data_IF_305972741638
#
_entry.id   IF_305972741638
#
_cell.length_a   1.000
_cell.length_b   1.000
_cell.length_c   1.000
_cell.angle_alpha   90.00
_cell.angle_beta   90.00
_cell.angle_gamma   90.00
#
_symmetry.space_group_name_H-M   'P 1'
#
loop_
_entity.id
_entity.type
_entity.pdbx_description
1 polymer ?
#
# COMPACT_ATOMS: atom_id res chain seq x y z
N UNK A 1 1.30 -1.26 4.04
CA UNK A 1 0.95 0.31 3.06
C UNK A 1 2.24 0.83 2.91
N UNK A 2 2.33 1.83 2.55
CA UNK A 2 3.87 2.34 2.05
C UNK A 2 3.66 3.81 2.55
N UNK A 3 4.82 4.42 3.55
CA UNK A 3 4.35 6.05 3.69
C UNK A 3 3.92 7.22 2.98
N UNK A 4 4.39 7.03 1.52
CA UNK A 4 3.65 7.87 0.66
C UNK A 4 1.79 8.45 0.67
N UNK A 5 1.65 6.60 0.49
CA UNK A 5 0.36 6.53 0.68
C UNK A 5 -0.62 6.94 1.98
N UNK A 6 0.32 6.32 2.73
CA UNK A 6 -0.42 7.15 4.47
C UNK A 6 -0.34 8.55 4.25
N UNK A 7 1.14 9.12 3.84
CA UNK A 7 0.51 10.63 3.95
C UNK A 7 -0.29 11.29 3.06
N UNK A 8 -0.69 10.52 1.65
CA UNK A 8 -1.64 11.18 0.42
C UNK A 8 -2.76 10.59 1.40
N UNK A 9 -3.26 10.04 2.07
CA UNK A 9 -4.08 9.87 2.79
C UNK A 9 -4.50 10.44 4.11
N UNK A 10 -3.64 10.89 4.50
CA UNK A 10 -3.77 11.41 6.59
C UNK A 10 -4.38 13.39 5.45
N UNK A 11 -3.39 13.30 4.37
CA UNK A 11 -3.49 15.06 3.96
C UNK A 11 -4.81 15.18 3.05
N UNK A 12 -5.42 14.06 2.96
CA UNK A 12 -7.19 14.30 1.97
C UNK A 12 -8.09 14.01 2.89
N UNK A 13 -7.74 12.89 3.99
CA UNK A 13 -8.60 12.64 4.75
C UNK A 13 -8.09 12.76 6.56
N UNK A 14 -8.06 13.45 6.96
CA UNK A 14 -7.33 13.86 8.34
C UNK A 14 -8.22 13.30 9.63
N UNK A 15 -9.59 13.32 9.14
CA UNK A 15 -10.34 12.57 10.43
C UNK A 15 -10.06 11.16 10.31
N UNK A 16 -9.88 10.21 9.48
CA UNK A 16 -9.39 9.46 9.56
C UNK A 16 -9.04 8.33 10.56
N UNK A 17 -9.25 7.09 10.90
CA UNK A 17 -8.07 6.17 11.69
C UNK A 17 -7.83 5.14 11.00
N UNK A 18 -6.78 5.11 10.12
CA UNK A 18 -5.80 3.46 9.52
C UNK A 18 -5.26 2.64 10.18
N UNK A 19 -6.36 1.59 10.16
CA UNK A 19 -5.56 0.10 10.68
C UNK A 19 -4.47 -0.93 9.52
N UNK A 20 -3.20 -0.70 9.40
CA UNK A 20 -3.17 -2.09 8.67
C UNK A 20 -1.78 -2.89 9.39
N UNK A 21 -1.41 -3.93 8.90
CA UNK A 21 -0.78 -5.13 8.97
C UNK A 21 0.69 -5.37 9.29
N UNK A 22 1.31 -3.69 8.22
CA UNK A 22 2.07 -3.48 8.07
C UNK A 22 2.84 -2.40 7.22
N UNK A 23 3.91 -1.87 7.77
CA UNK A 23 4.25 -0.59 6.68
C UNK A 23 5.95 -0.86 6.25
N UNK A 24 5.51 -0.76 5.09
CA UNK A 24 7.17 -0.88 3.96
C UNK A 24 7.66 0.00 3.70
N UNK A 25 8.65 -0.45 2.90
CA UNK A 25 9.85 1.01 2.93
C UNK A 25 9.04 2.05 2.10
N UNK A 26 8.28 1.93 1.01
CA UNK A 26 8.14 2.73 -0.44
C UNK A 26 7.19 1.82 -1.23
N UNK A 27 7.17 3.20 -2.12
CA UNK A 27 6.66 2.46 -3.45
C UNK A 27 7.67 2.93 -4.57
N UNK A 28 7.88 1.52 -5.82
CA UNK A 28 8.64 1.83 -7.02
C UNK A 28 8.29 2.66 -7.49
N UNK A 29 8.51 2.38 -9.29
CA UNK A 29 8.47 3.75 -10.27
C UNK A 29 7.11 3.31 -10.51
N UNK A 30 6.39 1.89 -10.77
CA UNK A 30 5.46 1.24 -11.34
C UNK A 30 4.45 1.06 -10.37
N UNK A 31 4.51 2.00 -8.99
CA UNK A 31 3.63 2.42 -7.64
C UNK A 31 3.40 0.92 -6.75
N UNK A 32 4.42 0.02 -7.33
CA UNK A 32 4.37 -1.67 -5.98
C UNK A 32 4.79 -1.20 -4.83
N UNK A 33 4.36 -1.40 -4.11
CA UNK A 33 5.01 -1.61 -2.58
C UNK A 33 6.52 -2.42 -2.12
N UNK A 34 7.70 -1.82 -1.84
CA UNK A 34 8.57 -2.84 -2.00
C UNK A 34 9.18 -2.62 -0.03
N UNK A 35 9.68 -3.86 -0.12
CA UNK A 35 9.53 -5.14 -0.58
C UNK A 35 8.15 -5.63 -0.95
N UNK A 36 7.06 -4.84 0.11
CA UNK A 36 5.55 -5.50 -0.12
C UNK A 36 5.77 -7.20 -0.84
N UNK A 37 4.00 -7.22 -1.32
CA UNK A 37 3.82 -8.55 -1.67
C UNK A 37 3.78 -9.32 -3.31
N UNK A 38 3.95 -7.30 -4.06
CA UNK A 38 3.65 -7.29 -5.51
C UNK A 38 2.27 -7.64 -5.80
N UNK A 39 1.76 -8.37 -6.87
CA UNK A 39 0.43 -7.98 -6.91
C UNK A 39 -0.13 -9.28 -5.72
N UNK A 40 -1.65 -8.84 -5.24
CA UNK A 40 -2.33 -8.79 -3.89
C UNK A 40 -3.55 -9.92 -4.72
N UNK A 41 -3.95 -9.53 -5.77
CA UNK A 41 -5.07 -9.88 -6.23
C UNK A 41 -4.67 -11.15 -7.47
N UNK A 42 -3.97 -10.99 -8.12
CA UNK A 42 -2.94 -12.39 -8.77
C UNK A 42 -2.99 -13.56 -8.10
N UNK A 43 -1.84 -13.30 -6.85
CA UNK A 43 -1.38 -14.66 -5.29
C UNK A 43 -3.35 -14.73 -4.96
N UNK A 44 -3.95 -14.08 -4.68
CA UNK A 44 -5.37 -14.57 -4.36
C UNK A 44 -6.23 -15.21 -4.75
N UNK A 45 -6.53 -15.00 -6.14
CA UNK A 45 -7.50 -15.48 -7.33
C UNK A 45 -7.10 -16.43 -8.39
N UNK A 46 -5.31 -16.41 -8.39
CA UNK A 46 -4.89 -17.09 -9.34
C UNK A 46 -4.69 -16.68 -10.61
N UNK A 47 -4.99 -15.34 -11.08
CA UNK A 47 -5.28 -14.73 -12.15
C UNK A 47 -3.81 -14.46 -12.89
N UNK A 48 -4.17 -14.63 -14.27
CA UNK A 48 -3.10 -13.97 -15.60
C UNK A 48 -3.80 -14.23 -16.94
#
# INVERSE_FOLDING_TARGET
AAPEGIEALEKAHPDLELYTAAIDKGLNEKGYIIPGLGDAGDKIFGTK
#
